data_IF_957465576282
#
_entry.id   IF_957465576282
#
_cell.length_a   1.000
_cell.length_b   1.000
_cell.length_c   1.000
_cell.angle_alpha   90.00
_cell.angle_beta   90.00
_cell.angle_gamma   90.00
#
_symmetry.space_group_name_H-M   'P 1'
#
loop_
_entity.id
_entity.type
_entity.pdbx_description
1 polymer ?
#
# COMPACT_ATOMS: atom_id res chain seq x y z
N UNK A 1 -55.98 35.18 -22.15
CA UNK A 1 -55.93 34.76 -20.12
C UNK A 1 -55.77 33.20 -20.24
N UNK A 2 -56.01 32.28 -21.08
CA UNK A 2 -55.47 30.94 -20.88
C UNK A 2 -54.11 30.72 -21.25
N UNK A 3 -53.91 31.27 -21.90
CA UNK A 3 -52.20 30.95 -22.96
C UNK A 3 -50.97 32.01 -21.81
N UNK A 4 -51.53 32.90 -21.18
CA UNK A 4 -50.86 33.31 -20.09
C UNK A 4 -50.58 32.87 -18.70
N UNK A 5 -51.60 31.90 -18.37
CA UNK A 5 -51.56 30.90 -17.50
C UNK A 5 -50.41 29.84 -17.54
N UNK A 6 -50.69 29.17 -19.13
CA UNK A 6 -49.84 28.17 -20.01
C UNK A 6 -48.40 28.62 -19.73
N UNK A 7 -48.05 29.58 -20.32
CA UNK A 7 -46.54 29.99 -19.97
C UNK A 7 -46.00 30.30 -18.32
N UNK A 8 -46.77 30.73 -17.53
CA UNK A 8 -46.85 30.63 -16.12
C UNK A 8 -46.48 29.51 -15.50
N UNK A 9 -47.21 28.92 -15.88
CA UNK A 9 -47.10 26.98 -15.44
C UNK A 9 -46.08 26.39 -16.30
N UNK A 10 -45.63 26.50 -17.17
CA UNK A 10 -44.03 25.88 -18.17
C UNK A 10 -42.72 26.49 -17.11
N UNK A 11 -42.78 27.66 -17.34
CA UNK A 11 -42.19 29.05 -16.17
C UNK A 11 -41.33 28.14 -14.67
N UNK A 12 -42.67 28.16 -13.74
CA UNK A 12 -42.24 27.48 -12.85
C UNK A 12 -41.85 26.24 -12.92
N UNK A 13 -42.23 25.22 -13.75
CA UNK A 13 -41.76 23.88 -13.54
C UNK A 13 -40.14 23.67 -14.06
N UNK A 14 -40.03 24.65 -14.93
CA UNK A 14 -38.68 24.89 -15.51
C UNK A 14 -37.77 25.25 -14.02
N UNK A 15 -37.89 26.10 -13.51
CA UNK A 15 -37.18 26.17 -12.27
C UNK A 15 -37.01 25.70 -11.32
N UNK A 16 -38.32 24.45 -11.25
CA UNK A 16 -38.13 23.60 -10.16
C UNK A 16 -37.40 22.49 -10.69
N UNK A 17 -37.04 22.07 -12.27
CA UNK A 17 -35.61 21.27 -12.75
C UNK A 17 -34.69 21.99 -12.34
N UNK A 18 -33.96 23.15 -12.55
CA UNK A 18 -33.05 23.67 -12.15
C UNK A 18 -32.37 23.65 -10.55
N UNK A 19 -32.98 23.02 -9.50
CA UNK A 19 -32.52 23.09 -7.87
C UNK A 19 -32.08 21.82 -7.41
N UNK A 20 -31.82 20.81 -8.98
CA UNK A 20 -31.36 19.77 -8.13
C UNK A 20 -29.94 19.19 -8.76
N UNK A 21 -29.06 20.52 -9.30
CA UNK A 21 -27.52 20.27 -9.38
C UNK A 21 -27.16 20.62 -8.61
N UNK A 22 -27.01 20.91 -6.96
CA UNK A 22 -25.93 21.41 -6.60
C UNK A 22 -25.35 20.66 -5.31
N UNK A 23 -25.91 19.17 -5.48
CA UNK A 23 -24.90 17.57 -4.55
C UNK A 23 -23.75 17.88 -4.50
N UNK A 24 -23.15 18.51 -5.62
CA UNK A 24 -21.42 17.75 -5.93
C UNK A 24 -20.70 18.75 -5.11
N UNK A 25 -21.19 20.07 -4.72
CA UNK A 25 -19.84 20.84 -4.68
C UNK A 25 -19.21 20.47 -2.82
N UNK A 26 -19.54 19.69 -2.42
CA UNK A 26 -18.98 19.20 -0.86
C UNK A 26 -19.27 18.08 -0.34
N UNK A 27 -18.26 17.32 -1.52
CA UNK A 27 -18.36 15.90 -1.00
C UNK A 27 -17.04 15.90 0.12
N UNK A 28 -17.32 15.03 1.34
CA UNK A 28 -16.00 15.12 2.11
C UNK A 28 -15.28 14.14 2.10
N UNK A 29 -14.13 14.70 2.11
CA UNK A 29 -12.30 14.15 1.76
C UNK A 29 -12.84 12.88 3.18
N UNK A 30 -12.77 11.21 2.14
CA UNK A 30 -12.17 10.29 3.22
C UNK A 30 -10.75 9.96 2.69
N UNK A 31 -10.87 9.50 4.09
CA UNK A 31 -9.29 8.76 4.16
C UNK A 31 -9.32 7.02 4.48
N UNK A 32 -8.13 6.78 4.08
CA UNK A 32 -8.18 4.89 4.01
C UNK A 32 -6.99 4.90 4.38
N UNK A 33 -6.58 3.67 5.40
CA UNK A 33 -5.19 2.92 5.74
C UNK A 33 -5.91 1.01 5.43
N UNK A 34 -4.47 0.68 5.46
CA UNK A 34 -4.75 -0.61 5.94
C UNK A 34 -5.16 -0.78 8.11
N UNK A 35 -6.03 -1.98 8.15
CA UNK A 35 -6.66 -1.60 9.05
C UNK A 35 -5.34 -2.72 9.82
N UNK A 36 -4.62 -3.67 9.76
CA UNK A 36 -3.57 -4.02 10.63
C UNK A 36 -3.11 -3.92 11.62
N UNK A 37 -4.46 -4.77 12.12
CA UNK A 37 -4.51 -5.53 13.44
C UNK A 37 -3.44 -5.60 13.98
N UNK A 38 -2.59 -5.24 15.36
CA UNK A 38 -1.58 -4.97 15.94
C UNK A 38 -1.94 -6.16 17.00
N UNK A 39 -1.18 -7.41 16.86
CA UNK A 39 -1.30 -8.48 17.91
C UNK A 39 -0.07 -8.28 19.23
N UNK A 40 -0.06 -8.54 20.17
CA UNK A 40 1.03 -8.48 20.90
C UNK A 40 1.93 -8.99 20.81
N UNK A 41 3.48 -9.03 19.98
CA UNK A 41 4.34 -9.72 20.41
C UNK A 41 5.65 -9.29 20.62
N UNK A 42 6.24 -10.08 21.13
CA UNK A 42 7.74 -9.27 22.26
C UNK A 42 8.67 -10.35 21.30
N UNK A 43 10.20 -10.06 20.87
CA UNK A 43 11.58 -10.75 20.41
C UNK A 43 12.33 -9.72 21.19
N UNK A 44 13.41 -10.36 21.95
CA UNK A 44 14.53 -10.25 22.24
C UNK A 44 15.76 -10.33 21.39
N UNK A 45 16.62 -9.36 20.95
CA UNK A 45 17.46 -9.88 19.77
C UNK A 45 18.44 -11.43 20.51
N UNK A 46 18.36 -11.39 21.46
CA UNK A 46 19.36 -12.87 22.08
C UNK A 46 18.32 -13.65 21.69
N UNK A 47 17.29 -13.80 20.91
CA UNK A 47 16.44 -14.73 21.20
C UNK A 47 16.09 -14.98 19.51
N UNK A 48 16.81 -14.39 18.33
CA UNK A 48 16.78 -14.75 17.18
C UNK A 48 17.95 -14.93 16.11
N UNK A 49 17.88 -15.96 15.39
CA UNK A 49 19.22 -16.42 14.61
C UNK A 49 19.55 -15.00 13.46
N UNK A 50 18.59 -14.45 12.88
CA UNK A 50 19.04 -13.61 12.23
C UNK A 50 18.23 -11.93 12.13
N UNK A 51 18.77 -10.63 11.87
CA UNK A 51 18.12 -9.34 11.57
C UNK A 51 17.87 -9.10 10.31
N UNK A 52 16.87 -8.84 10.27
CA UNK A 52 16.14 -8.45 8.83
C UNK A 52 15.88 -6.39 9.17
N UNK A 53 16.48 -5.69 8.10
CA UNK A 53 16.10 -5.11 7.87
C UNK A 53 15.24 -4.33 6.92
N UNK A 54 13.91 -3.99 7.11
CA UNK A 54 13.01 -3.60 6.31
C UNK A 54 13.26 -1.92 6.23
N UNK A 55 13.89 -1.59 4.55
CA UNK A 55 13.84 -0.13 4.35
C UNK A 55 12.65 0.25 3.53
N UNK A 56 12.49 1.89 3.51
CA UNK A 56 10.84 2.36 3.30
C UNK A 56 10.60 1.62 2.02
N UNK A 57 9.78 1.48 1.73
CA UNK A 57 9.29 1.03 0.49
C UNK A 57 9.19 2.12 -0.51
N UNK A 58 10.05 1.89 -1.95
CA UNK A 58 9.60 2.80 -2.75
C UNK A 58 8.10 2.28 -3.50
N UNK A 59 7.96 3.96 -3.92
CA UNK A 59 7.01 3.48 -5.09
C UNK A 59 7.35 4.62 -6.20
N UNK A 60 6.95 4.55 -7.45
CA UNK A 60 7.40 5.47 -8.66
C UNK A 60 6.47 6.29 -9.04
N UNK A 61 6.75 7.91 -9.44
CA UNK A 61 6.31 8.55 -9.88
C UNK A 61 4.95 8.84 -8.36
N UNK A 62 3.88 9.59 -9.47
CA UNK A 62 2.74 9.80 -8.62
C UNK A 62 2.02 8.75 -7.81
N UNK A 63 2.43 7.64 -7.54
CA UNK A 63 2.16 6.04 -6.83
C UNK A 63 2.15 6.71 -5.56
N UNK A 64 3.43 7.39 -5.05
CA UNK A 64 3.37 7.95 -3.85
C UNK A 64 2.82 9.24 -2.95
N UNK A 65 1.53 9.62 -3.77
CA UNK A 65 0.79 10.50 -3.21
C UNK A 65 -0.43 9.91 -2.44
N UNK A 66 -1.15 10.72 -1.73
CA UNK A 66 -2.04 10.22 -0.67
C UNK A 66 -3.51 10.40 -1.92
N UNK A 67 -3.36 10.66 -2.78
CA UNK A 67 -4.52 10.56 -3.72
C UNK A 67 -4.74 9.14 -4.14
N UNK A 68 -5.74 8.19 -3.87
CA UNK A 68 -5.77 6.92 -3.94
C UNK A 68 -5.65 7.20 -5.68
N UNK A 69 -4.60 6.21 -6.13
CA UNK A 69 -4.12 6.02 -7.37
C UNK A 69 -5.17 5.00 -8.32
N UNK A 70 -5.97 5.64 -9.85
CA UNK A 70 -6.65 4.89 -10.28
C UNK A 70 -5.51 4.80 -12.05
N UNK A 71 -5.30 3.48 -12.46
CA UNK A 71 -5.28 3.34 -14.18
C UNK A 71 -6.43 3.68 -14.56
N UNK A 72 -6.32 4.40 -16.00
CA UNK A 72 -7.07 4.66 -16.78
C UNK A 72 -6.75 3.62 -18.19
N UNK A 73 -7.45 4.37 -18.88
CA UNK A 73 -6.94 3.37 -20.28
C UNK A 73 -6.24 4.67 -20.72
N UNK A 74 -5.43 4.39 -22.26
CA UNK A 74 -4.17 4.96 -22.82
C UNK A 74 -3.05 5.55 -21.89
N UNK A 75 -2.54 4.40 -20.73
CA UNK A 75 -1.32 4.26 -20.05
C UNK A 75 -1.81 6.17 -19.18
N UNK A 76 -3.15 6.15 -18.84
CA UNK A 76 -2.90 7.15 -17.70
C UNK A 76 -3.25 6.67 -16.16
N UNK A 77 -2.35 7.85 -15.49
CA UNK A 77 -3.30 7.14 -13.92
C UNK A 77 -4.13 8.53 -13.52
N UNK A 78 -4.31 8.44 -12.76
CA UNK A 78 -5.37 9.69 -11.81
C UNK A 78 -5.36 9.12 -10.76
N UNK A 79 -4.89 10.26 -9.85
CA UNK A 79 -4.97 10.52 -8.65
C UNK A 79 -6.60 10.77 -8.13
N UNK A 80 -7.10 9.90 -7.14
CA UNK A 80 -8.29 10.85 -6.37
C UNK A 80 -8.14 12.09 -5.54
N UNK A 81 -9.35 12.87 -5.87
CA UNK A 81 -9.36 14.35 -5.11
C UNK A 81 -9.96 13.99 -3.82
N UNK A 82 -11.02 13.16 -3.47
CA UNK A 82 -11.79 13.06 -2.42
C UNK A 82 -11.75 11.45 -1.73
N UNK A 83 -10.84 10.87 -1.87
CA UNK A 83 -9.98 9.26 -1.48
C UNK A 83 -8.30 9.84 -1.27
N UNK A 84 -8.54 9.65 0.04
CA UNK A 84 -7.51 9.49 0.51
C UNK A 84 -6.17 8.81 1.72
N UNK A 85 -5.74 8.52 1.27
CA UNK A 85 -4.29 7.45 2.43
C UNK A 85 -4.65 8.79 2.91
N UNK A 86 -4.60 8.01 4.60
CA UNK A 86 -4.34 8.37 6.24
C UNK A 86 -3.15 9.35 6.09
N UNK A 87 -2.26 8.37 5.58
CA UNK A 87 -0.69 8.75 5.67
C UNK A 87 -0.29 8.36 4.08
N UNK A 88 1.11 8.63 4.18
CA UNK A 88 1.87 8.50 2.67
C UNK A 88 1.98 7.03 2.41
N UNK A 89 1.70 6.63 1.42
CA UNK A 89 1.56 5.10 1.02
C UNK A 89 2.87 4.44 1.13
N UNK A 90 4.31 5.03 1.24
CA UNK A 90 5.50 4.53 1.63
C UNK A 90 5.29 4.61 2.77
N UNK A 91 5.12 4.88 3.78
CA UNK A 91 4.81 4.87 5.20
C UNK A 91 4.10 3.50 5.36
N UNK A 92 3.08 3.66 5.11
CA UNK A 92 2.05 2.60 5.53
C UNK A 92 2.38 1.16 4.85
N UNK A 93 2.76 1.45 3.47
CA UNK A 93 3.47 -0.21 3.28
C UNK A 93 4.64 -0.76 3.84
N UNK A 94 5.23 0.16 4.53
CA UNK A 94 6.45 -0.37 5.31
C UNK A 94 5.66 -0.77 6.34
N UNK A 95 5.11 -0.02 7.71
CA UNK A 95 4.85 -0.64 8.58
C UNK A 95 3.70 -2.05 8.23
N UNK A 96 3.03 -2.48 7.53
CA UNK A 96 2.44 -3.44 6.96
C UNK A 96 3.37 -3.88 6.65
N UNK A 97 4.62 -4.10 5.62
CA UNK A 97 5.83 -5.28 5.71
C UNK A 97 6.66 -5.63 7.09
N UNK A 98 6.40 -4.64 7.53
CA UNK A 98 7.20 -4.56 8.99
C UNK A 98 6.45 -5.81 10.18
N UNK A 99 5.38 -5.16 9.68
CA UNK A 99 4.39 -6.05 10.95
C UNK A 99 4.09 -7.30 10.34
N UNK A 100 3.91 -7.73 9.32
CA UNK A 100 3.47 -9.33 8.65
C UNK A 100 4.90 -9.90 9.10
N UNK A 101 6.29 -9.08 8.30
CA UNK A 101 7.51 -10.30 8.41
C UNK A 101 7.79 -9.87 9.96
N UNK A 102 6.95 -9.49 10.68
CA UNK A 102 7.98 -9.65 12.52
C UNK A 102 7.00 -10.84 12.84
N UNK A 103 5.69 -11.21 12.53
CA UNK A 103 5.00 -12.03 12.64
C UNK A 103 5.32 -13.77 12.06
N UNK A 104 5.55 -13.33 10.64
CA UNK A 104 5.54 -14.57 10.08
C UNK A 104 6.88 -15.09 10.29
N UNK A 105 7.78 -14.64 10.73
CA UNK A 105 9.73 -14.51 10.73
C UNK A 105 10.06 -14.77 11.98
N UNK A 106 9.05 -15.78 12.74
CA UNK A 106 9.21 -16.32 14.27
C UNK A 106 10.27 -16.24 14.88
N UNK A 107 11.47 -16.34 13.96
CA UNK A 107 13.33 -16.43 14.50
C UNK A 107 14.32 -15.19 13.88
N UNK A 108 13.77 -14.07 13.83
CA UNK A 108 14.51 -13.32 13.14
C UNK A 108 14.11 -11.81 13.89
N UNK A 109 14.82 -11.38 14.20
CA UNK A 109 14.42 -9.55 14.48
C UNK A 109 14.70 -8.68 13.45
N UNK A 110 13.17 -8.53 13.01
CA UNK A 110 12.58 -7.62 12.03
C UNK A 110 12.94 -6.15 12.45
N UNK A 111 13.07 -5.59 11.97
CA UNK A 111 13.39 -3.83 12.54
C UNK A 111 13.11 -2.95 10.93
N UNK A 112 12.66 -1.52 11.64
CA UNK A 112 12.55 -0.60 10.21
C UNK A 112 13.20 0.64 10.18
N UNK A 113 13.99 0.65 8.86
CA UNK A 113 15.01 1.92 8.86
C UNK A 113 16.45 1.47 9.93
N UNK A 114 17.50 2.40 9.80
CA UNK A 114 18.79 2.33 10.12
C UNK A 114 18.79 1.80 11.61
N UNK A 115 18.89 0.59 12.51
CA UNK A 115 19.51 0.72 13.86
C UNK A 115 20.63 1.37 14.08
N UNK A 116 20.96 2.27 15.14
CA UNK A 116 21.98 2.31 15.66
C UNK A 116 23.06 1.34 16.64
N UNK A 117 23.63 0.32 15.69
CA UNK A 117 24.26 -1.05 15.64
C UNK A 117 25.70 -0.36 16.76
N UNK A 118 25.93 -0.73 17.54
CA UNK A 118 26.97 -0.62 18.03
C UNK A 118 28.46 -1.74 18.52
N UNK A 119 27.79 -3.08 18.36
CA UNK A 119 28.31 -4.05 19.00
C UNK A 119 28.83 -4.78 17.64
N UNK A 120 29.72 -5.57 17.35
CA UNK A 120 30.77 -6.03 16.22
C UNK A 120 29.75 -7.21 15.76
N UNK A 121 28.90 -8.09 16.31
CA UNK A 121 28.29 -9.14 16.31
C UNK A 121 26.89 -8.77 15.44
N UNK A 122 26.47 -7.34 15.66
CA UNK A 122 25.70 -6.75 15.26
C UNK A 122 25.20 -6.49 14.13
N UNK A 123 26.63 -6.46 13.25
CA UNK A 123 27.29 -5.89 12.04
C UNK A 123 26.77 -6.99 10.73
N UNK A 124 26.66 -8.03 10.93
CA UNK A 124 25.81 -8.92 9.74
C UNK A 124 24.21 -8.67 9.69
N UNK A 125 23.77 -8.33 8.75
CA UNK A 125 22.05 -8.02 8.72
C UNK A 125 21.87 -8.54 7.36
N UNK A 126 20.40 -8.93 7.17
CA UNK A 126 19.71 -8.80 5.84
C UNK A 126 19.01 -7.30 5.54
N UNK A 127 18.96 -6.92 4.26
CA UNK A 127 18.47 -5.81 3.72
C UNK A 127 17.12 -5.94 3.15
N UNK A 128 16.16 -5.34 3.07
CA UNK A 128 15.00 -5.79 1.66
C UNK A 128 14.30 -4.36 1.85
N UNK A 129 14.38 -4.37 0.14
CA UNK A 129 14.25 -3.41 -0.16
C UNK A 129 12.73 -3.51 -1.43
N UNK A 130 11.77 -3.04 -0.78
CA UNK A 130 10.80 -2.91 -1.88
C UNK A 130 10.60 -2.20 -3.04
N UNK A 131 10.54 -1.93 -4.15
CA UNK A 131 9.81 -0.95 -5.42
C UNK A 131 8.83 -1.31 -6.11
N UNK A 132 7.70 -0.76 -5.63
CA UNK A 132 6.69 -0.66 -6.14
C UNK A 132 6.19 0.18 -7.91
N UNK A 133 6.05 -0.81 -8.63
CA UNK A 133 5.57 -0.43 -10.06
C UNK A 133 3.87 0.19 -9.81
N UNK A 134 3.16 -0.73 -9.56
CA UNK A 134 1.78 -0.51 -9.56
C UNK A 134 1.10 -0.87 -7.54
N UNK A 135 0.51 0.11 -7.77
CA UNK A 135 -0.39 0.16 -6.39
C UNK A 135 -1.80 1.29 -6.66
N UNK A 136 -2.34 0.71 -7.01
CA UNK A 136 -3.98 1.20 -8.03
C UNK A 136 -5.09 0.53 -7.87
N UNK A 137 -6.53 1.04 -8.21
CA UNK A 137 -7.13 0.43 -8.80
C UNK A 137 -7.43 0.63 -10.58
N UNK A 138 -8.21 -0.03 -11.02
CA UNK A 138 -8.59 0.37 -12.22
C UNK A 138 -9.73 0.68 -12.62
N UNK A 139 -9.72 1.08 -14.15
CA UNK A 139 -11.50 0.43 -14.65
C UNK A 139 -12.38 -0.37 -14.92
N UNK A 140 -11.67 -1.56 -14.41
CA UNK A 140 -12.15 -3.09 -14.69
C UNK A 140 -12.72 -3.40 -13.18
N UNK A 141 -12.43 -3.01 -12.04
CA UNK A 141 -12.95 -2.89 -11.13
C UNK A 141 -11.76 -4.37 -10.53
N UNK A 142 -10.53 -3.99 -10.62
CA UNK A 142 -8.97 -5.04 -9.96
C UNK A 142 -8.34 -4.15 -9.45
N UNK A 143 -7.66 -4.24 -8.26
CA UNK A 143 -6.57 -3.45 -7.52
C UNK A 143 -5.27 -4.35 -7.49
N UNK A 144 -4.45 -3.71 -8.18
CA UNK A 144 -2.94 -3.70 -8.75
C UNK A 144 -1.70 -3.35 -8.11
N UNK A 145 -1.19 -4.39 -7.54
CA UNK A 145 -0.03 -4.23 -6.83
C UNK A 145 1.09 -5.03 -7.33
N UNK A 146 2.29 -4.26 -7.67
CA UNK A 146 3.23 -4.94 -8.79
C UNK A 146 4.51 -4.05 -8.41
N UNK A 147 5.58 -5.04 -9.13
CA UNK A 147 6.86 -4.53 -8.51
C UNK A 147 7.73 -5.79 -8.68
N UNK A 148 8.64 -5.12 -7.57
CA UNK A 148 9.74 -6.41 -7.25
C UNK A 148 10.45 -6.17 -5.87
N UNK A 149 11.02 -7.15 -4.77
CA UNK A 149 11.99 -6.97 -3.75
C UNK A 149 13.45 -7.52 -3.79
N UNK A 150 14.55 -6.72 -3.78
CA UNK A 150 16.03 -7.45 -3.15
C UNK A 150 16.10 -7.53 -1.98
N UNK A 151 16.59 -8.57 -1.67
CA UNK A 151 17.82 -8.85 -0.62
C UNK A 151 18.89 -8.81 -0.29
N UNK A 152 19.53 -8.18 -0.04
CA UNK A 152 20.70 -7.83 0.54
C UNK A 152 21.02 -8.25 1.95
N UNK A 153 22.41 -8.85 2.06
CA UNK A 153 23.20 -9.08 2.97
C UNK A 153 24.17 -8.10 3.22
N UNK A 154 24.50 -7.68 4.38
CA UNK A 154 25.77 -7.30 4.76
C UNK A 154 26.35 -7.77 5.81
N UNK A 155 27.95 -7.32 6.04
CA UNK A 155 28.75 -8.56 6.43
C UNK A 155 29.69 -7.73 6.79
N UNK A 156 30.65 -7.32 7.96
CA UNK A 156 31.85 -6.91 8.15
C UNK A 156 32.99 -6.42 7.25
N UNK A 157 32.82 -8.53 6.68
CA UNK A 157 33.96 -8.62 6.14
C UNK A 157 34.16 -8.73 4.55
N UNK A 158 32.77 -8.82 4.23
CA UNK A 158 32.17 -8.56 2.42
C UNK A 158 31.15 -7.53 2.26
N UNK A 159 31.05 -6.95 3.14
CA UNK A 159 30.24 -5.19 2.66
C UNK A 159 28.82 -5.89 1.99
N UNK A 160 27.93 -4.91 1.65
CA UNK A 160 26.45 -4.98 0.80
C UNK A 160 26.57 -6.32 -0.11
N UNK A 161 26.28 -7.37 -0.11
CA UNK A 161 25.75 -8.02 -1.61
C UNK A 161 24.53 -8.70 -1.70
N UNK A 162 24.21 -8.44 -2.95
CA UNK A 162 23.11 -8.61 -3.01
C UNK A 162 22.77 -10.29 -3.19
N UNK A 163 21.58 -10.91 -2.35
CA UNK A 163 20.79 -12.01 -2.22
C UNK A 163 20.07 -12.52 -3.36
N UNK A 164 19.28 -11.76 -3.57
CA UNK A 164 17.91 -12.41 -4.76
C UNK A 164 17.22 -11.25 -4.68
N UNK A 165 16.77 -11.03 -6.28
CA UNK A 165 15.63 -10.21 -6.75
C UNK A 165 14.64 -10.77 -6.93
N UNK A 166 13.49 -10.58 -6.68
CA UNK A 166 12.14 -11.25 -6.87
C UNK A 166 10.84 -9.83 -7.84
N UNK A 167 10.69 -10.73 -8.86
CA UNK A 167 9.27 -9.70 -9.12
C UNK A 167 8.02 -10.19 -8.45
N UNK A 168 7.24 -9.89 -8.72
CA UNK A 168 5.40 -9.84 -8.13
C UNK A 168 4.52 -9.30 -8.75
N UNK A 169 3.58 -9.25 -8.81
CA UNK A 169 2.66 -9.65 -9.80
C UNK A 169 1.20 -9.35 -9.04
N UNK A 170 0.07 -9.07 -8.42
CA UNK A 170 -0.97 -9.38 -8.05
C UNK A 170 -1.98 -8.28 -8.61
N UNK A 171 -2.97 -8.86 -9.41
CA UNK A 171 -4.08 -7.75 -9.72
C UNK A 171 -5.44 -9.18 -9.53
N UNK A 172 -6.17 -8.73 -8.51
CA UNK A 172 -7.34 -9.17 -8.25
C UNK A 172 -8.65 -8.61 -8.53
N UNK A 173 -9.47 -9.14 -8.18
CA UNK A 173 -10.95 -8.10 -8.50
C UNK A 173 -10.69 -7.87 -6.92
N UNK A 174 -11.65 -6.06 -6.72
CA UNK A 174 -12.28 -5.64 -5.96
C UNK A 174 -13.13 -6.12 -5.06
N UNK A 175 -13.15 -6.54 -3.16
CA UNK A 175 -13.73 -6.71 -2.61
C UNK A 175 -14.89 -5.81 -2.37
N UNK A 176 -15.44 -5.70 -3.35
CA UNK A 176 -17.17 -4.42 -2.87
C UNK A 176 -16.68 -3.86 -4.70
N UNK A 177 -17.06 -2.52 -4.41
CA UNK A 177 -17.12 -1.63 -6.37
C UNK A 177 -17.14 -0.50 -5.49
N UNK A 178 -15.75 -0.20 -4.35
CA UNK A 178 -15.70 1.02 -3.72
C UNK A 178 -14.27 1.19 -3.60
N UNK A 179 -14.04 2.83 -3.26
CA UNK A 179 -12.60 2.76 -2.55
C UNK A 179 -12.52 2.03 -1.54
N UNK A 180 -13.32 1.39 -0.37
CA UNK A 180 -12.88 0.45 0.79
C UNK A 180 -13.27 -0.91 0.17
N UNK A 181 -13.63 -1.38 -0.41
CA UNK A 181 -13.34 -2.77 -1.21
C UNK A 181 -11.44 -2.74 -2.14
N UNK A 182 -11.50 -1.78 -2.55
CA UNK A 182 -9.84 -1.25 -3.37
C UNK A 182 -9.66 -1.42 -2.33
N UNK A 183 -9.17 -0.70 -1.03
CA UNK A 183 -8.16 -0.80 0.34
C UNK A 183 -7.94 -1.96 0.84
N UNK A 184 -9.33 -2.61 0.73
CA UNK A 184 -9.13 -3.89 1.33
C UNK A 184 -8.15 -5.05 0.12
N UNK A 185 -8.71 -5.19 -0.85
CA UNK A 185 -8.19 -5.63 -1.94
C UNK A 185 -6.35 -5.70 -2.13
N UNK A 186 -6.35 -4.18 -2.01
CA UNK A 186 -4.57 -4.01 -1.88
C UNK A 186 -4.14 -4.66 -0.59
N UNK A 187 -4.78 -4.11 0.31
CA UNK A 187 -4.58 -5.01 1.60
C UNK A 187 -3.86 -6.34 1.65
N UNK A 188 -4.92 -7.14 1.41
CA UNK A 188 -4.94 -7.90 1.42
C UNK A 188 -3.83 -8.62 0.17
N UNK A 189 -3.78 -8.41 -0.73
CA UNK A 189 -2.55 -8.53 -1.65
C UNK A 189 -1.48 -8.20 -0.74
N UNK A 190 -0.99 -7.39 -0.53
CA UNK A 190 -0.01 -6.73 0.15
C UNK A 190 0.79 -7.80 1.03
N UNK A 191 -0.43 -8.06 1.89
CA UNK A 191 -0.22 -9.23 3.28
C UNK A 191 0.37 -10.21 2.57
N UNK A 192 -0.23 -10.85 1.63
CA UNK A 192 0.12 -11.92 0.50
C UNK A 192 1.27 -12.20 0.39
N UNK A 193 1.82 -11.13 -0.74
CA UNK A 193 3.16 -10.61 -0.68
C UNK A 193 3.99 -10.79 0.13
N UNK A 194 4.19 -10.81 1.18
CA UNK A 194 5.05 -9.97 2.65
C UNK A 194 4.60 -11.61 3.54
N UNK A 195 3.60 -12.29 3.35
CA UNK A 195 3.71 -14.16 3.71
C UNK A 195 5.01 -14.58 2.48
N UNK A 196 4.57 -14.53 1.31
CA UNK A 196 5.70 -15.23 0.17
C UNK A 196 6.85 -14.83 0.17
N UNK A 197 7.21 -13.47 0.96
CA UNK A 197 8.78 -13.11 1.30
C UNK A 197 9.25 -13.74 2.59
N UNK A 198 8.32 -13.93 3.46
CA UNK A 198 8.66 -14.37 4.86
C UNK A 198 8.99 -15.66 4.56
N UNK A 199 8.44 -17.01 3.54
CA UNK A 199 8.46 -18.29 3.39
C UNK A 199 9.87 -17.89 2.78
N UNK A 200 10.14 -17.40 1.59
CA UNK A 200 11.56 -17.51 1.18
C UNK A 200 12.79 -17.27 2.06
N UNK A 201 12.19 -16.36 2.71
CA UNK A 201 13.80 -15.68 4.24
C UNK A 201 13.76 -16.68 4.95
N UNK A 202 12.76 -17.87 5.52
CA UNK A 202 12.90 -18.78 6.32
C UNK A 202 13.45 -19.56 6.71
N UNK A 203 13.49 -19.96 4.84
CA UNK A 203 14.77 -21.08 4.63
C UNK A 203 16.21 -20.41 4.64
N UNK A 204 16.27 -19.43 4.38
CA UNK A 204 18.03 -18.97 4.93
C UNK A 204 18.15 -18.69 6.39
N UNK A 205 17.64 -19.05 7.28
CA UNK A 205 18.23 -19.42 8.83
C UNK A 205 18.51 -20.83 8.85
N UNK A 206 18.62 -21.46 7.75
CA UNK A 206 18.70 -22.78 7.97
C UNK A 206 20.62 -22.95 7.19
N UNK A 207 20.73 -22.05 6.68
CA UNK A 207 21.95 -22.31 6.09
C UNK A 207 23.16 -21.34 6.81
#
# INVERSE_FOLDING_TARGET
MRTLLQLQYFAVIAVLFLSGCSQSLNAPVKYYQFEQSIKPMQRKSTDTAAQLRVSTVSLRGALNNRGIAMKMDNNQVNAANYHLWSEAPDQMLTASAHQTLFTELGNWMVIKGLPVITDKDQQSYYELEYELHHFNGDNQGNADISGLWRLYYTSFENGRSLKAIHYFSEVNPLIGDDYEGLVESLEQSWQNINQQVATTLSVLSHE
#
